data_IF_162636490365
#
_entry.id   IF_162636490365
#
_cell.length_a   1.000
_cell.length_b   1.000
_cell.length_c   1.000
_cell.angle_alpha   90.00
_cell.angle_beta   90.00
_cell.angle_gamma   90.00
#
_symmetry.space_group_name_H-M   'P 1'
#
loop_
_entity.id
_entity.type
_entity.pdbx_description
1 polymer ?
#
# COMPACT_ATOMS: atom_id res chain seq x y z
N UNK A 1 6.34 -15.20 4.68
CA UNK A 1 7.54 -15.34 4.39
C UNK A 1 8.73 -16.28 5.24
N UNK A 2 9.85 -16.28 5.15
CA UNK A 2 10.91 -17.07 6.04
C UNK A 2 11.57 -15.63 6.07
N UNK A 3 13.20 -15.99 7.78
CA UNK A 3 13.57 -15.17 8.29
C UNK A 3 14.83 -14.93 6.79
N UNK A 4 14.66 -15.61 5.53
CA UNK A 4 15.82 -15.59 5.02
C UNK A 4 15.06 -14.66 3.64
N UNK A 5 14.09 -14.36 3.94
CA UNK A 5 13.68 -13.58 2.64
C UNK A 5 13.66 -11.41 3.65
N UNK A 6 13.12 -12.06 4.87
CA UNK A 6 12.72 -11.06 5.64
C UNK A 6 14.62 -10.45 5.55
N UNK A 7 15.44 -11.00 5.53
CA UNK A 7 16.60 -10.84 5.57
C UNK A 7 17.19 -10.00 4.25
N UNK A 8 16.92 -11.12 2.65
CA UNK A 8 16.78 -10.59 1.79
C UNK A 8 16.36 -8.85 1.75
N UNK A 9 15.24 -8.37 1.55
CA UNK A 9 14.54 -7.63 1.27
C UNK A 9 14.83 -6.53 2.88
N UNK A 10 15.75 -6.45 3.59
CA UNK A 10 15.95 -5.68 4.39
C UNK A 10 15.45 -5.45 5.57
N UNK A 11 14.44 -6.47 6.05
CA UNK A 11 13.17 -6.38 6.98
C UNK A 11 13.46 -6.24 8.21
N UNK A 12 13.69 -5.17 8.91
CA UNK A 12 14.16 -5.18 10.82
C UNK A 12 13.52 -6.44 11.66
N UNK A 13 14.49 -6.70 12.11
CA UNK A 13 14.16 -7.64 13.20
C UNK A 13 13.16 -7.23 14.41
N UNK A 14 12.46 -8.66 14.68
CA UNK A 14 11.45 -8.10 15.29
C UNK A 14 9.85 -7.87 14.65
N UNK A 15 9.89 -7.28 13.36
CA UNK A 15 9.06 -7.50 12.44
C UNK A 15 8.29 -8.55 12.30
N UNK A 16 6.90 -8.84 12.42
CA UNK A 16 5.97 -10.05 11.89
C UNK A 16 5.80 -9.83 10.27
N UNK A 17 6.46 -10.88 9.39
CA UNK A 17 6.43 -11.41 7.93
C UNK A 17 5.26 -12.57 7.84
N UNK A 18 4.15 -12.53 8.52
CA UNK A 18 3.39 -13.16 8.31
C UNK A 18 2.26 -12.63 7.13
N UNK A 19 1.74 -11.88 6.80
CA UNK A 19 0.93 -10.97 5.74
C UNK A 19 1.89 -10.78 4.57
N UNK A 20 3.14 -11.20 4.52
CA UNK A 20 3.78 -10.90 3.55
C UNK A 20 4.39 -12.04 2.27
N UNK A 21 3.93 -12.38 1.09
CA UNK A 21 4.58 -12.81 0.39
C UNK A 21 5.82 -12.66 -0.65
N UNK A 22 7.07 -13.42 -0.32
CA UNK A 22 8.26 -12.80 -0.54
C UNK A 22 8.56 -12.28 -1.97
N UNK A 23 7.78 -12.61 -2.47
CA UNK A 23 7.80 -12.64 -4.08
C UNK A 23 6.90 -11.17 -4.34
N UNK A 24 6.50 -9.94 -3.71
CA UNK A 24 6.11 -9.17 -3.65
C UNK A 24 6.66 -7.80 -2.64
N UNK A 25 6.63 -6.46 -3.25
CA UNK A 25 7.07 -5.64 -2.50
C UNK A 25 6.64 -5.72 -1.35
N UNK A 26 7.67 -5.31 -0.26
CA UNK A 26 7.09 -5.37 1.35
C UNK A 26 6.74 -4.35 1.92
N UNK A 27 5.63 -3.76 2.39
CA UNK A 27 4.97 -3.12 3.29
C UNK A 27 4.96 -3.09 4.43
N UNK A 28 5.89 -2.03 5.10
CA UNK A 28 5.88 -2.44 6.80
C UNK A 28 4.76 -1.35 7.05
N UNK A 29 4.12 -2.17 7.97
CA UNK A 29 3.16 -0.98 9.20
C UNK A 29 2.59 -2.13 10.32
N UNK A 30 2.94 -0.98 11.04
CA UNK A 30 2.20 -1.94 12.63
C UNK A 30 3.20 -2.65 13.37
N UNK A 31 4.25 -2.64 12.77
CA UNK A 31 5.48 -3.82 13.18
C UNK A 31 5.16 -4.99 12.30
N UNK A 32 4.24 -4.76 11.63
CA UNK A 32 4.07 -6.21 10.60
C UNK A 32 4.27 -6.11 9.03
N UNK A 33 4.70 -6.65 8.50
CA UNK A 33 5.01 -6.51 6.93
C UNK A 33 4.17 -7.31 6.28
N UNK A 34 3.37 -6.52 5.32
CA UNK A 34 2.40 -6.82 4.12
C UNK A 34 3.04 -6.82 2.69
N UNK A 35 2.04 -7.36 2.13
CA UNK A 35 2.38 -7.05 0.16
C UNK A 35 1.21 -6.05 -0.01
N UNK A 36 0.73 -5.83 -1.11
CA UNK A 36 -0.38 -4.65 -1.41
C UNK A 36 -1.52 -4.97 -1.16
N UNK A 37 -1.75 -6.79 -2.01
CA UNK A 37 -3.00 -7.52 -1.61
C UNK A 37 -3.51 -7.66 -0.41
N UNK A 38 -2.28 -7.89 1.04
CA UNK A 38 -2.56 -7.98 2.03
C UNK A 38 -2.96 -7.10 3.04
N UNK A 39 -2.39 -5.95 2.70
CA UNK A 39 -2.84 -4.48 3.13
C UNK A 39 -3.91 -3.93 2.64
N UNK A 40 -4.34 -4.29 1.34
CA UNK A 40 -5.66 -3.44 0.76
C UNK A 40 -6.80 -4.33 1.46
N UNK A 41 -6.16 -5.56 1.75
CA UNK A 41 -7.69 -6.54 2.25
C UNK A 41 -7.69 -6.58 3.55
N UNK A 42 -6.46 -6.31 4.82
CA UNK A 42 -6.47 -5.27 6.09
C UNK A 42 -7.55 -4.66 5.82
N UNK A 43 -7.14 -3.36 5.55
CA UNK A 43 -7.79 -2.24 5.13
C UNK A 43 -9.79 -2.39 5.21
N UNK A 44 -10.40 -3.43 4.36
CA UNK A 44 -11.32 -3.32 3.55
C UNK A 44 -12.07 -4.30 4.85
N UNK A 45 -11.38 -5.67 5.49
CA UNK A 45 -11.78 -6.15 6.50
C UNK A 45 -11.90 -5.39 7.52
N UNK A 46 -11.15 -4.61 8.12
CA UNK A 46 -11.51 -3.54 9.30
C UNK A 46 -12.21 -2.83 9.17
N UNK A 47 -12.78 -2.19 7.68
CA UNK A 47 -13.80 -1.06 7.52
C UNK A 47 -15.41 -1.73 7.52
N UNK A 48 -15.50 -2.96 7.20
CA UNK A 48 -16.57 -4.00 6.94
C UNK A 48 -16.48 -4.25 8.30
N UNK A 49 -15.86 -4.70 9.30
CA UNK A 49 -15.73 -4.66 10.52
C UNK A 49 -16.29 -3.40 11.96
N UNK A 50 -16.20 -2.64 11.06
CA UNK A 50 -16.53 -1.16 12.14
C UNK A 50 -17.77 -0.47 11.31
N UNK A 51 -17.87 -0.25 10.29
CA UNK A 51 -18.75 0.66 9.34
C UNK A 51 -19.72 -0.52 8.92
N UNK A 52 -20.03 -1.62 8.38
CA UNK A 52 -20.58 -2.87 8.24
C UNK A 52 -20.22 -2.47 6.46
N UNK A 53 -20.74 -3.60 5.94
CA UNK A 53 -20.50 -4.09 4.53
C UNK A 53 -21.30 -3.49 2.83
N UNK A 54 -22.11 -2.17 3.89
CA UNK A 54 -22.65 -1.82 2.74
C UNK A 54 -22.79 0.09 2.99
N UNK A 55 -21.55 0.51 3.16
CA UNK A 55 -21.47 2.17 3.30
C UNK A 55 -20.47 2.63 2.25
N UNK A 56 -20.56 4.05 2.47
CA UNK A 56 -19.33 4.39 1.34
C UNK A 56 -18.03 4.18 1.65
N UNK A 57 -17.32 4.01 2.70
CA UNK A 57 -16.34 3.67 3.65
C UNK A 57 -16.02 2.47 2.81
N UNK A 58 -16.33 1.68 3.14
CA UNK A 58 -16.51 0.24 2.73
C UNK A 58 -16.38 -0.02 1.19
N UNK A 59 -16.76 0.79 0.54
CA UNK A 59 -16.96 1.04 -1.17
C UNK A 59 -15.55 1.90 -0.94
N UNK A 60 -15.19 2.75 -0.87
CA UNK A 60 -13.92 3.10 -0.49
C UNK A 60 -12.58 2.82 -0.65
N UNK A 61 -12.78 2.05 0.89
CA UNK A 61 -11.92 0.70 1.03
C UNK A 61 -11.28 -0.58 0.56
N UNK A 62 -12.70 -1.15 -0.56
CA UNK A 62 -12.51 -2.14 -1.79
C UNK A 62 -11.71 -1.07 -2.67
N UNK A 63 -12.53 -0.23 -3.26
CA UNK A 63 -11.61 0.65 -4.63
C UNK A 63 -9.96 0.82 -4.60
N UNK A 64 -9.44 1.36 -2.71
CA UNK A 64 -8.45 1.43 -2.34
C UNK A 64 -7.74 -0.04 -2.04
N UNK A 65 -8.28 -0.91 -1.99
CA UNK A 65 -7.34 -2.71 -2.22
C UNK A 65 -7.30 -2.78 -3.76
N UNK A 66 -8.57 -2.40 -4.76
CA UNK A 66 -7.92 -3.40 -5.96
C UNK A 66 -7.14 -1.84 -6.30
N UNK A 67 -7.11 -1.15 -6.45
CA UNK A 67 -5.94 -0.04 -6.91
C UNK A 67 -4.86 -0.17 -6.38
N UNK A 68 -4.72 -1.05 -5.21
CA UNK A 68 -3.41 -1.08 -4.57
C UNK A 68 -3.05 -2.45 -5.07
N UNK A 69 -3.61 -3.54 -5.15
CA UNK A 69 -3.35 -4.40 -6.01
C UNK A 69 -2.82 -4.21 -7.65
N UNK A 70 -3.67 -3.87 -8.41
CA UNK A 70 -3.17 -3.23 -9.29
C UNK A 70 -2.14 -3.05 -9.98
N UNK A 71 -1.97 -1.67 -9.17
CA UNK A 71 -0.88 -0.64 -8.83
C UNK A 71 0.31 -1.90 -8.99
N UNK A 72 0.60 -2.29 -7.73
CA UNK A 72 1.35 -3.13 -7.07
C UNK A 72 1.89 -4.20 -8.39
N UNK A 73 0.88 -5.47 -9.14
CA UNK A 73 1.06 -5.96 -10.35
C UNK A 73 1.66 -5.32 -11.51
N UNK A 74 1.54 -4.22 -11.80
CA UNK A 74 1.89 -3.24 -13.10
C UNK A 74 3.41 -3.01 -12.67
N UNK A 75 4.07 -2.53 -11.69
CA UNK A 75 4.80 -2.05 -11.56
C UNK A 75 5.71 -3.24 -11.32
N UNK A 76 5.60 -4.43 -10.69
CA UNK A 76 6.53 -5.55 -10.58
C UNK A 76 6.69 -6.42 -12.14
N UNK A 77 5.64 -6.04 -12.82
CA UNK A 77 5.32 -6.97 -14.49
C UNK A 77 6.59 -5.95 -14.96
N UNK A 78 6.32 -4.56 -15.23
CA UNK A 78 7.43 -3.39 -15.72
C UNK A 78 8.70 -3.98 -15.21
N UNK A 79 8.82 -4.15 -13.93
CA UNK A 79 10.34 -4.35 -13.70
C UNK A 79 11.08 -5.65 -13.95
N UNK A 80 9.97 -7.14 -13.83
CA UNK A 80 10.29 -8.27 -13.85
C UNK A 80 11.13 -8.13 -15.84
N UNK A 81 10.07 -6.95 -16.97
CA UNK A 81 10.38 -7.54 -18.07
C UNK A 81 11.07 -6.50 -18.47
N UNK A 82 11.79 -4.81 -18.01
CA UNK A 82 12.49 -3.92 -18.79
C UNK A 82 13.47 -4.39 -19.01
N UNK A 83 14.71 -5.33 -18.17
CA UNK A 83 16.05 -5.61 -19.04
C UNK A 83 16.00 -6.62 -20.00
N UNK A 84 14.32 -7.01 -20.60
CA UNK A 84 14.77 -7.90 -22.03
C UNK A 84 13.77 -6.35 -23.10
N UNK A 85 13.39 -5.34 -22.85
CA UNK A 85 13.02 -4.28 -23.40
C UNK A 85 14.13 -3.78 -24.31
N UNK A 86 14.41 -4.37 -25.71
CA UNK A 86 15.41 -3.71 -26.30
C UNK A 86 15.38 -2.26 -27.27
N UNK A 87 14.57 -1.89 -27.59
CA UNK A 87 14.23 -0.23 -27.91
C UNK A 87 14.59 0.86 -26.63
N UNK A 88 15.79 1.22 -27.21
CA UNK A 88 15.94 2.29 -26.30
C UNK A 88 14.84 3.53 -25.35
N UNK A 89 14.09 3.40 -26.33
CA UNK A 89 12.57 4.75 -26.32
C UNK A 89 11.29 3.93 -25.55
N UNK A 90 11.61 2.55 -25.83
CA UNK A 90 10.66 1.90 -25.16
C UNK A 90 11.03 1.79 -23.70
N UNK A 91 12.15 1.43 -23.03
CA UNK A 91 13.24 1.28 -22.64
C UNK A 91 12.68 2.53 -21.36
N UNK A 92 13.29 4.02 -21.97
CA UNK A 92 13.25 4.70 -21.44
C UNK A 92 11.41 5.39 -20.73
N UNK A 93 10.85 4.74 -21.56
CA UNK A 93 9.05 5.36 -21.52
C UNK A 93 8.59 4.38 -20.44
N UNK A 94 8.89 2.70 -20.06
CA UNK A 94 8.50 2.00 -19.01
C UNK A 94 9.30 2.63 -17.76
N UNK A 95 11.05 3.04 -17.85
CA UNK A 95 11.47 3.42 -16.61
C UNK A 95 11.07 4.34 -16.17
N UNK A 96 10.59 5.56 -16.70
CA UNK A 96 10.22 6.86 -16.68
C UNK A 96 8.56 6.63 -15.74
N UNK A 97 7.70 5.45 -16.08
CA UNK A 97 6.52 4.97 -15.21
C UNK A 97 7.25 4.21 -14.08
N UNK A 98 7.91 3.58 -13.93
CA UNK A 98 8.23 2.69 -12.71
C UNK A 98 9.18 4.02 -11.79
N UNK A 99 9.68 5.17 -12.49
CA UNK A 99 9.84 6.21 -11.56
C UNK A 99 8.84 6.40 -11.19
N UNK A 100 7.71 7.18 -11.59
CA UNK A 100 6.80 7.78 -11.27
C UNK A 100 5.88 7.28 -10.57
N UNK A 101 5.76 5.78 -10.32
CA UNK A 101 5.59 4.96 -9.58
C UNK A 101 6.24 5.23 -8.57
N UNK A 102 6.96 4.52 -8.46
CA UNK A 102 7.93 5.09 -7.08
C UNK A 102 7.52 6.41 -6.43
N UNK A 103 7.92 7.16 -7.10
CA UNK A 103 6.89 8.28 -5.99
C UNK A 103 5.41 8.43 -5.61
N UNK A 104 4.28 8.00 -6.20
CA UNK A 104 2.90 7.30 -5.94
C UNK A 104 3.33 6.65 -4.42
N UNK A 105 4.13 5.57 -4.52
CA UNK A 105 4.27 4.73 -2.96
C UNK A 105 5.15 5.26 -2.50
N UNK A 106 5.97 5.78 -2.01
CA UNK A 106 6.45 6.76 -1.31
C UNK A 106 5.54 8.09 -0.81
N UNK A 107 4.56 8.06 -1.56
CA UNK A 107 3.50 8.48 -0.82
C UNK A 107 2.42 8.39 0.10
N UNK A 108 2.14 6.69 -0.58
CA UNK A 108 1.21 5.54 0.13
C UNK A 108 2.21 5.48 1.74
N UNK A 109 3.32 4.84 1.72
CA UNK A 109 4.44 4.90 2.57
C UNK A 109 4.67 5.93 4.01
N UNK A 110 4.06 6.99 3.32
CA UNK A 110 3.77 8.82 3.89
C UNK A 110 2.75 8.74 4.87
N UNK A 111 1.85 8.29 3.70
CA UNK A 111 0.55 8.02 4.28
C UNK A 111 0.15 7.14 5.20
N UNK A 112 0.62 5.78 4.92
CA UNK A 112 0.67 5.10 6.26
C UNK A 112 1.12 5.39 7.41
N UNK A 113 2.49 6.23 7.64
CA UNK A 113 2.92 6.57 8.65
C UNK A 113 2.60 7.36 9.49
N UNK A 114 1.52 8.38 9.01
CA UNK A 114 1.14 9.50 9.49
C UNK A 114 -0.15 8.67 10.19
N UNK A 115 -0.73 8.00 9.78
CA UNK A 115 -2.19 7.17 10.10
C UNK A 115 -1.03 6.04 11.57
N UNK A 116 0.14 5.60 11.41
CA UNK A 116 0.61 5.07 12.35
C UNK A 116 0.49 5.91 13.60
N UNK A 117 1.31 7.35 13.66
CA UNK A 117 1.25 8.41 14.21
C UNK A 117 0.22 8.69 15.41
N UNK A 118 -1.23 8.85 14.60
CA UNK A 118 -2.55 8.98 15.05
C UNK A 118 -2.84 7.49 15.90
N UNK A 119 -2.45 6.59 15.15
CA UNK A 119 -2.91 4.57 16.25
C UNK A 119 -1.76 4.90 17.62
N UNK A 120 -0.50 5.33 17.47
CA UNK A 120 0.15 5.86 18.46
C UNK A 120 -0.30 6.95 19.89
N UNK A 121 -0.70 7.59 19.18
CA UNK A 121 -0.85 8.58 19.99
C UNK A 121 -2.55 8.52 20.76
N UNK A 122 -3.46 7.67 20.16
CA UNK A 122 -4.36 7.16 20.85
C UNK A 122 -4.39 6.07 21.79
N UNK A 123 -3.36 5.02 21.34
CA UNK A 123 -3.04 3.96 22.49
C UNK A 123 -2.48 4.56 23.02
N UNK A 124 -1.72 5.76 23.44
CA UNK A 124 -1.05 5.98 24.44
C UNK A 124 -1.92 6.66 25.12
N UNK A 125 -3.24 7.62 25.06
CA UNK A 125 -3.91 8.17 25.58
C UNK A 125 -4.64 7.24 26.89
N UNK A 126 -5.16 5.74 26.11
CA UNK A 126 -5.31 4.86 26.18
C UNK A 126 -5.36 4.11 27.49
N UNK A 127 -3.82 3.84 27.40
CA UNK A 127 -3.11 2.76 28.28
C UNK A 127 -2.65 3.74 29.72
N UNK A 128 -2.49 5.23 29.58
CA UNK A 128 -2.09 5.83 30.90
C UNK A 128 -0.39 5.78 31.25
N UNK A 129 -0.57 4.83 32.23
CA UNK A 129 0.75 4.16 32.67
C UNK A 129 0.75 2.84 32.53
N UNK A 130 -0.01 2.29 31.73
CA UNK A 130 -0.09 0.72 31.49
C UNK A 130 0.87 0.94 30.31
N UNK A 131 1.68 -0.31 29.65
CA UNK A 131 2.79 -0.88 28.48
C UNK A 131 1.06 -0.55 27.44
N UNK A 132 1.47 0.34 26.17
CA UNK A 132 1.63 0.78 25.31
C UNK A 132 0.87 -0.98 24.81
N UNK A 133 -0.55 -1.02 24.48
CA UNK A 133 -0.91 -2.06 23.10
C UNK A 133 -1.86 -1.73 21.89
N UNK A 134 -1.78 -2.24 21.25
CA UNK A 134 -2.63 -1.93 19.94
C UNK A 134 -3.73 -2.90 19.95
N UNK A 135 -4.91 -2.47 20.74
CA UNK A 135 -6.03 -3.26 20.98
C UNK A 135 -6.91 -2.65 19.73
N UNK A 136 -8.24 -3.72 19.72
CA UNK A 136 -9.46 -2.93 19.28
C UNK A 136 -9.48 -1.87 18.21
N UNK A 137 -9.06 -1.09 19.48
CA UNK A 137 -9.78 0.76 19.16
C UNK A 137 -8.36 1.15 18.27
N UNK A 138 -7.26 0.57 18.03
CA UNK A 138 -6.38 0.94 16.88
C UNK A 138 -6.57 0.92 15.54
N UNK A 139 -7.24 -0.11 15.17
CA UNK A 139 -8.01 -0.33 13.91
C UNK A 139 -9.16 0.59 13.37
N UNK A 140 -10.50 0.98 14.36
CA UNK A 140 -10.76 1.84 14.59
C UNK A 140 -10.22 3.32 13.96
N UNK A 141 -9.40 3.83 14.85
CA UNK A 141 -8.20 4.84 14.77
C UNK A 141 -7.71 5.02 13.87
N UNK A 142 -7.16 3.89 12.92
CA UNK A 142 -6.24 3.87 11.53
C UNK A 142 -7.45 4.33 10.49
N UNK A 143 -8.78 3.81 10.91
CA UNK A 143 -9.34 3.79 9.70
C UNK A 143 -10.41 5.44 10.14
N UNK A 144 -10.13 6.20 11.14
CA UNK A 144 -10.54 7.39 11.35
C UNK A 144 -9.51 8.33 10.40
N UNK A 145 -8.14 7.62 10.83
CA UNK A 145 -6.86 8.57 10.04
C UNK A 145 -7.26 8.81 9.05
N UNK A 146 -7.33 7.45 7.82
CA UNK A 146 -7.29 7.66 6.59
C UNK A 146 -8.27 7.88 5.76
N UNK A 147 -9.40 7.57 6.38
CA UNK A 147 -10.83 7.52 5.55
C UNK A 147 -11.48 9.37 6.57
N UNK A 148 -10.96 9.41 7.46
CA UNK A 148 -11.88 10.69 8.26
C UNK A 148 -11.58 11.64 7.53
N UNK A 149 -12.80 12.94 7.65
CA UNK A 149 -13.49 14.30 7.01
C UNK A 149 -12.00 15.22 7.29
N UNK A 150 -11.76 15.31 8.63
CA UNK A 150 -10.81 16.02 8.86
C UNK A 150 -9.22 15.85 9.11
N UNK A 151 -8.78 14.66 8.99
CA UNK A 151 -7.88 13.64 8.81
C UNK A 151 -7.38 13.85 7.75
N UNK A 152 -6.70 12.51 7.19
CA UNK A 152 -5.78 12.44 5.59
C UNK A 152 -7.08 12.02 4.60
N UNK A 153 -8.57 12.41 5.06
CA UNK A 153 -8.98 11.63 3.39
C UNK A 153 -8.32 12.20 2.75
N UNK A 154 -8.37 13.70 2.39
CA UNK A 154 -8.09 14.47 1.13
C UNK A 154 -6.52 13.90 0.17
N UNK A 155 -5.93 13.54 1.36
CA UNK A 155 -4.54 12.93 0.78
C UNK A 155 -5.02 11.34 0.15
N UNK A 156 -5.65 10.45 1.10
CA UNK A 156 -5.96 9.08 0.56
C UNK A 156 -6.88 9.45 -0.83
N UNK A 157 -7.67 10.31 -1.04
CA UNK A 157 -8.40 10.29 -2.70
C UNK A 157 -7.34 11.57 -3.60
N UNK A 158 -6.94 11.61 -3.26
CA UNK A 158 -5.49 12.71 -3.91
C UNK A 158 -4.70 11.23 -4.82
N UNK A 159 -4.08 10.13 -3.38
CA UNK A 159 -3.27 9.17 -4.14
C UNK A 159 -4.07 8.44 -4.91
N UNK A 160 -5.13 7.95 -4.55
CA UNK A 160 -6.16 7.25 -5.40
C UNK A 160 -6.01 7.62 -6.74
N UNK A 161 -6.45 8.71 -6.81
CA UNK A 161 -6.40 9.01 -8.20
C UNK A 161 -5.35 9.49 -8.61
N UNK A 162 -4.16 9.81 -8.56
CA UNK A 162 -2.62 9.65 -8.65
C UNK A 162 -2.51 8.09 -8.95
N UNK A 163 -2.82 7.09 -8.49
CA UNK A 163 -2.45 5.92 -8.86
C UNK A 163 -3.59 5.14 -10.08
N UNK A 164 -4.68 5.64 -9.79
CA UNK A 164 -5.73 5.38 -11.63
C UNK A 164 -5.30 6.24 -12.72
N UNK A 165 -4.92 7.55 -12.54
CA UNK A 165 -4.20 8.21 -13.68
C UNK A 165 -3.60 7.45 -14.46
N UNK A 166 -1.99 6.95 -13.18
CA UNK A 166 -0.88 6.62 -13.66
C UNK A 166 -1.02 4.96 -14.06
N UNK A 167 -2.26 4.29 -13.28
CA UNK A 167 -2.45 3.16 -14.32
C UNK A 167 -2.88 3.25 -15.81
N UNK A 168 -4.08 3.35 -15.76
CA UNK A 168 -4.77 3.98 -17.14
C UNK A 168 -3.31 4.45 -18.23
N UNK A 169 -2.55 5.49 -17.90
CA UNK A 169 -1.23 5.79 -18.61
C UNK A 169 -0.37 4.68 -18.99
N UNK A 170 -0.12 4.03 -18.08
CA UNK A 170 0.84 2.59 -17.87
C UNK A 170 0.41 1.88 -18.93
N UNK A 171 -1.03 1.46 -18.60
CA UNK A 171 -1.67 0.76 -19.60
C UNK A 171 -1.86 0.87 -21.08
N UNK A 172 -2.46 1.85 -21.61
CA UNK A 172 -1.87 2.55 -22.39
C UNK A 172 -0.60 2.81 -23.47
N UNK A 173 0.60 3.33 -22.59
CA UNK A 173 1.58 3.45 -23.18
C UNK A 173 2.74 2.09 -23.17
N UNK A 174 2.46 1.22 -22.26
CA UNK A 174 3.50 -0.20 -21.46
C UNK A 174 2.67 -1.77 -22.45
N UNK A 175 1.68 -1.03 -22.16
CA UNK A 175 1.15 -2.31 -22.70
C UNK A 175 2.11 -3.56 -23.37
N UNK A 176 1.81 -3.08 -24.55
CA UNK A 176 2.40 -3.55 -25.75
C UNK A 176 3.65 -3.49 -25.85
N UNK A 177 4.54 -2.69 -25.33
CA UNK A 177 6.11 -2.92 -24.99
C UNK A 177 6.15 -4.24 -23.97
N UNK A 178 5.66 -4.39 -22.89
CA UNK A 178 5.70 -5.37 -22.21
C UNK A 178 5.05 -7.33 -22.47
N UNK A 179 3.93 -6.89 -23.79
CA UNK A 179 3.78 -8.11 -24.50
C UNK A 179 4.87 -8.59 -25.22
N UNK A 180 5.54 -7.50 -26.01
CA UNK A 180 6.80 -7.41 -27.19
C UNK A 180 8.07 -7.08 -26.74
N UNK A 181 8.72 -7.22 -25.88
CA UNK A 181 9.95 -6.82 -25.30
C UNK A 181 10.84 -6.68 -25.94
#
# INVERSE_FOLDING_TARGET
ATEKDARRAGIPKGCSYRLWDPAEEPIMFLGSVFDANSLGKWIYDWTVFVHGSATSFTEMARELWLLLTQFAGNIKRAEEILPRVRRQENHEMVEDFLESGERLWMRFAKLLKVCEDHMWKAAKKESGEKPVSMGKNSGREFLESIFGRERELEKTLKLMTGIRLWSMRFDVNCEEILRCP
#
